data_IF_897210585082
#
_entry.id   IF_897210585082
#
_cell.length_a   1.000
_cell.length_b   1.000
_cell.length_c   1.000
_cell.angle_alpha   90.00
_cell.angle_beta   90.00
_cell.angle_gamma   90.00
#
_symmetry.space_group_name_H-M   'P 1'
#
loop_
_entity.id
_entity.type
_entity.pdbx_description
1 polymer ?
#
# COMPACT_ATOMS: atom_id res chain seq x y z
N UNK A 1 -11.37 14.61 7.96
CA UNK A 1 -10.03 14.18 7.14
C UNK A 1 -10.32 12.47 6.83
N UNK A 2 -10.34 12.54 5.39
CA UNK A 2 -10.46 10.69 5.12
C UNK A 2 -9.42 10.34 4.71
N UNK A 3 -9.56 8.90 5.29
CA UNK A 3 -8.58 8.31 5.79
C UNK A 3 -7.94 7.01 5.21
N UNK A 4 -7.26 6.69 5.08
CA UNK A 4 -6.34 4.96 4.47
C UNK A 4 -5.40 4.42 5.30
N UNK A 5 -6.14 3.12 5.91
CA UNK A 5 -4.85 2.33 6.14
C UNK A 5 -4.42 1.61 5.51
N UNK A 6 -2.88 1.36 6.02
CA UNK A 6 -1.52 0.82 5.19
C UNK A 6 -0.91 -0.34 5.47
N UNK A 7 -1.74 -0.73 7.01
CA UNK A 7 -1.40 -1.96 7.57
C UNK A 7 -0.06 -2.13 7.65
N UNK A 8 0.10 -3.60 6.77
CA UNK A 8 1.80 -4.13 6.84
C UNK A 8 2.21 -3.64 5.87
N UNK A 9 2.01 -2.54 4.81
CA UNK A 9 2.67 -1.69 3.86
C UNK A 9 2.73 -0.47 4.74
N UNK A 10 2.99 -0.42 5.95
CA UNK A 10 2.78 1.00 6.63
C UNK A 10 4.94 1.28 6.30
N UNK A 11 5.41 0.37 6.98
CA UNK A 11 7.16 0.54 7.04
C UNK A 11 7.57 1.56 5.57
N UNK A 12 7.17 0.55 4.40
CA UNK A 12 7.21 0.94 2.99
C UNK A 12 6.67 2.23 2.94
N UNK A 13 5.37 2.62 3.29
CA UNK A 13 5.37 4.11 3.43
C UNK A 13 6.06 4.96 4.36
N UNK A 14 6.60 4.73 5.47
CA UNK A 14 7.64 5.58 6.23
C UNK A 14 8.68 5.97 5.43
N UNK A 15 9.33 4.95 5.10
CA UNK A 15 10.27 4.55 4.04
C UNK A 15 10.09 5.46 2.84
N UNK A 16 8.58 6.21 2.24
CA UNK A 16 8.98 7.10 1.07
C UNK A 16 9.29 5.76 0.22
N UNK A 17 8.80 4.87 0.13
CA UNK A 17 8.81 3.92 -1.34
C UNK A 17 7.69 3.68 -1.53
N UNK A 18 6.42 3.67 -0.82
CA UNK A 18 5.32 3.77 -1.15
C UNK A 18 4.53 4.58 -1.47
N UNK A 19 4.17 4.58 -3.24
CA UNK A 19 3.77 6.21 -3.46
C UNK A 19 2.23 5.90 -4.03
N UNK A 20 1.92 4.44 -4.65
CA UNK A 20 0.77 4.07 -4.36
C UNK A 20 -0.19 3.23 -3.75
N UNK A 21 -1.42 2.69 -3.72
CA UNK A 21 -1.84 2.18 -3.28
C UNK A 21 -3.71 1.41 -4.15
N UNK A 22 -3.48 0.34 -4.18
CA UNK A 22 -4.95 -0.44 -5.08
C UNK A 22 -5.92 -0.67 -3.55
N UNK A 23 -7.08 -0.90 -3.87
CA UNK A 23 -7.71 -0.86 -3.16
C UNK A 23 -9.34 -1.77 -3.62
N UNK A 24 -10.09 -2.19 -2.97
CA UNK A 24 -11.43 -2.87 -3.13
C UNK A 24 -12.46 -2.15 -2.25
N UNK A 25 -12.84 -0.73 -3.16
CA UNK A 25 -13.80 0.19 -2.29
C UNK A 25 -14.96 -0.27 -3.32
N UNK A 26 -16.43 0.57 -3.28
CA UNK A 26 -16.99 0.62 -3.57
C UNK A 26 -16.99 2.11 -4.24
N UNK A 27 -17.66 2.51 -5.95
CA UNK A 27 -17.45 3.56 -6.57
C UNK A 27 -17.97 4.79 -5.55
N UNK A 28 -19.15 5.22 -5.03
CA UNK A 28 -19.73 5.88 -4.01
C UNK A 28 -18.41 6.58 -3.06
N UNK A 29 -17.52 5.38 -2.73
CA UNK A 29 -16.60 5.81 -1.84
C UNK A 29 -15.28 5.77 -2.12
N UNK A 30 -15.05 5.57 -3.03
CA UNK A 30 -13.66 6.18 -4.14
C UNK A 30 -13.81 7.36 -5.10
N UNK A 31 -14.79 7.48 -4.92
CA UNK A 31 -15.38 9.60 -5.92
C UNK A 31 -15.02 10.48 -4.78
N UNK A 32 -14.65 10.06 -3.56
CA UNK A 32 -14.50 10.78 -2.46
C UNK A 32 -12.84 11.56 -2.44
N UNK A 33 -11.57 10.50 -3.07
CA UNK A 33 -10.09 11.15 -3.34
C UNK A 33 -10.13 11.55 -4.45
N UNK A 34 -10.15 12.70 -4.16
CA UNK A 34 -9.49 13.77 -5.64
C UNK A 34 -7.67 13.93 -5.71
N UNK A 35 -7.53 14.43 -6.84
CA UNK A 35 -5.95 14.46 -6.89
C UNK A 35 -6.30 16.80 -5.55
N UNK A 36 -4.98 16.32 -5.39
CA UNK A 36 -4.72 17.40 -4.35
C UNK A 36 -4.99 17.24 -3.00
N UNK A 37 -5.75 16.01 -2.71
CA UNK A 37 -6.53 15.85 -1.32
C UNK A 37 -5.23 15.49 -0.43
N UNK A 38 -5.46 16.30 0.91
CA UNK A 38 -4.79 15.77 1.76
C UNK A 38 -5.59 14.64 2.69
N UNK A 39 -5.03 13.26 3.12
CA UNK A 39 -5.50 12.31 3.39
C UNK A 39 -4.52 11.84 4.56
N UNK A 40 -5.38 11.61 5.79
CA UNK A 40 -5.14 11.19 6.94
C UNK A 40 -4.57 9.46 6.40
N UNK A 41 -2.77 8.76 6.59
CA UNK A 41 -2.39 7.66 6.36
C UNK A 41 -2.01 7.23 8.07
N UNK A 42 -3.18 5.90 8.52
CA UNK A 42 -2.91 4.94 9.13
C UNK A 42 -2.37 3.65 8.97
N UNK A 43 -2.06 3.18 10.17
CA UNK A 43 -1.18 1.95 10.25
C UNK A 43 -2.05 1.25 10.31
N UNK A 44 -3.07 1.44 11.10
CA UNK A 44 -4.80 -0.01 10.79
C UNK A 44 -5.90 1.30 11.09
N UNK A 45 -6.77 0.50 10.36
CA UNK A 45 -8.10 1.14 10.39
C UNK A 45 -8.18 1.92 11.70
N UNK A 46 -8.79 3.09 11.80
CA UNK A 46 -8.90 3.77 12.94
C UNK A 46 -10.71 3.01 13.70
N UNK A 47 -10.97 2.59 13.29
CA UNK A 47 -12.44 1.59 14.01
C UNK A 47 -11.83 0.69 14.74
N UNK A 48 -10.23 0.15 14.97
CA UNK A 48 -9.74 -0.53 15.35
C UNK A 48 -8.08 0.60 16.23
N UNK A 49 -8.68 1.40 16.54
CA UNK A 49 -7.40 2.16 17.35
C UNK A 49 -6.73 2.52 16.54
N UNK A 50 -6.62 2.57 14.82
CA UNK A 50 -5.12 3.11 14.49
C UNK A 50 -4.61 4.12 14.43
N UNK A 51 -3.12 4.48 14.57
CA UNK A 51 -3.08 5.63 14.68
C UNK A 51 -2.56 6.26 13.45
N UNK A 52 -2.54 7.85 12.94
CA UNK A 52 -1.94 8.39 12.36
C UNK A 52 -0.35 7.97 12.23
N UNK A 53 -0.28 8.01 10.98
CA UNK A 53 1.36 7.52 10.58
C UNK A 53 2.22 8.49 10.12
N UNK A 54 1.32 8.99 9.05
CA UNK A 54 2.01 10.34 8.15
C UNK A 54 0.24 11.35 7.37
N UNK A 55 0.90 11.96 7.08
CA UNK A 55 -0.58 12.59 6.30
C UNK A 55 0.33 12.77 4.46
N UNK A 56 -0.81 12.51 3.42
CA UNK A 56 -0.37 12.03 2.16
C UNK A 56 -1.76 13.25 1.57
N UNK A 57 -0.89 13.31 0.19
CA UNK A 57 -1.22 14.47 -0.86
C UNK A 57 -1.55 13.26 -2.21
N UNK A 58 -2.92 13.24 -2.59
CA UNK A 58 -3.37 12.71 -3.67
C UNK A 58 -2.65 13.13 -5.08
N UNK A 59 -1.86 12.48 -5.83
CA UNK A 59 -1.57 13.46 -6.83
C UNK A 59 -2.36 13.35 -8.27
N UNK A 60 -3.50 12.34 -8.14
CA UNK A 60 -4.28 12.04 -8.62
C UNK A 60 -5.65 11.55 -8.57
N UNK A 61 -6.78 11.61 -9.00
CA UNK A 61 -8.20 11.03 -8.66
C UNK A 61 -7.94 9.71 -8.09
N UNK A 62 -8.52 8.94 -7.88
CA UNK A 62 -9.01 7.36 -7.65
C UNK A 62 -9.24 7.09 -8.66
N UNK A 63 -8.65 6.38 -9.78
CA UNK A 63 -8.91 5.67 -10.63
C UNK A 63 -9.01 4.51 -10.84
N UNK A 64 -10.56 3.82 -11.40
CA UNK A 64 -10.53 2.34 -11.57
C UNK A 64 -10.26 1.46 -12.66
N UNK A 65 -9.50 0.46 -12.25
CA UNK A 65 -8.77 -0.55 -13.35
C UNK A 65 -8.00 -1.01 -12.81
N UNK A 66 -6.82 -1.90 -13.77
CA UNK A 66 -5.62 -2.80 -13.48
C UNK A 66 -4.60 -2.20 -12.93
N UNK A 67 -3.99 -2.47 -11.87
CA UNK A 67 -2.95 -1.53 -10.92
C UNK A 67 -1.65 -2.01 -12.60
N UNK A 68 -1.26 -2.61 -12.93
CA UNK A 68 0.02 -2.80 -13.35
C UNK A 68 0.03 -2.05 -14.72
N UNK A 69 -1.20 -1.58 -15.56
CA UNK A 69 -1.67 -1.22 -16.50
C UNK A 69 -1.54 0.76 -16.09
N UNK A 70 -2.02 0.62 -14.79
CA UNK A 70 -2.29 2.02 -14.86
C UNK A 70 -1.14 2.61 -14.13
N UNK A 71 -0.56 1.69 -13.57
CA UNK A 71 1.01 2.06 -12.82
C UNK A 71 2.05 1.31 -13.45
N UNK A 72 2.99 2.13 -14.41
CA UNK A 72 4.57 1.13 -14.10
C UNK A 72 4.88 1.93 -13.21
N UNK A 73 5.84 0.07 -12.91
CA UNK A 73 6.93 0.23 -11.80
C UNK A 73 5.81 -0.09 -10.40
N UNK A 74 4.27 -0.54 -10.60
CA UNK A 74 3.54 -0.67 -9.57
C UNK A 74 4.06 -1.26 -8.53
N UNK A 75 4.90 -2.43 -8.89
CA UNK A 75 5.29 -3.26 -7.52
C UNK A 75 6.17 -2.85 -6.54
N UNK A 76 7.21 -1.67 -7.03
CA UNK A 76 8.20 -0.57 -6.35
C UNK A 76 7.14 0.53 -5.84
N UNK A 77 5.97 0.94 -6.29
CA UNK A 77 5.10 1.98 -6.40
C UNK A 77 4.29 1.69 -4.85
N UNK A 78 3.79 0.35 -4.90
CA UNK A 78 3.08 -0.17 -3.75
C UNK A 78 4.19 -0.32 -2.69
N UNK A 79 5.27 -0.17 -3.09
CA UNK A 79 6.52 -0.23 -1.90
C UNK A 79 6.34 -2.07 -1.44
N UNK A 80 6.16 -3.09 -2.10
CA UNK A 80 6.37 -4.62 -2.54
C UNK A 80 8.21 -4.80 -2.46
N UNK A 81 8.69 -4.06 -3.22
CA UNK A 81 10.12 -4.22 -3.49
C UNK A 81 11.03 -3.59 -2.19
N UNK A 82 10.71 -2.62 -1.82
CA UNK A 82 11.23 -2.60 -0.12
C UNK A 82 11.11 -3.93 0.25
N UNK A 83 9.92 -4.32 0.54
CA UNK A 83 9.99 -6.13 1.84
C UNK A 83 10.76 -6.75 1.03
N UNK A 84 10.46 -6.82 -0.24
CA UNK A 84 11.74 -7.86 -0.71
C UNK A 84 13.15 -7.35 -0.25
N UNK A 85 13.94 -6.21 0.25
CA UNK A 85 15.12 -5.53 0.15
C UNK A 85 15.01 -6.36 1.58
N UNK A 86 13.88 -6.36 2.39
CA UNK A 86 13.95 -6.57 4.22
C UNK A 86 14.17 -7.90 4.67
N UNK A 87 13.07 -8.79 3.41
CA UNK A 87 13.61 -10.68 3.45
C UNK A 87 15.08 -11.00 3.07
N UNK A 88 15.49 -9.97 2.18
CA UNK A 88 16.88 -10.46 1.86
C UNK A 88 17.97 -10.02 2.75
N UNK A 89 17.93 -8.91 3.95
CA UNK A 89 18.39 -8.86 4.88
C UNK A 89 18.22 -9.39 6.30
N UNK A 90 17.21 -10.74 5.81
CA UNK A 90 16.88 -10.94 7.24
C UNK A 90 15.84 -10.41 8.01
N UNK A 91 15.57 -9.15 7.87
CA UNK A 91 14.67 -8.93 9.17
C UNK A 91 13.03 -9.62 9.32
N UNK A 92 13.19 -9.78 10.92
CA UNK A 92 12.15 -11.14 11.50
C UNK A 92 10.59 -10.74 10.99
N UNK A 93 10.93 -9.25 11.39
CA UNK A 93 9.69 -8.11 11.51
C UNK A 93 8.57 -8.46 9.96
N UNK A 94 9.31 -7.97 8.96
CA UNK A 94 9.01 -7.84 7.90
C UNK A 94 8.77 -9.76 7.07
N UNK A 95 9.59 -10.29 7.78
CA UNK A 95 8.92 -12.39 7.15
C UNK A 95 7.81 -12.27 7.83
N UNK A 96 7.73 -12.09 9.25
CA UNK A 96 6.57 -12.67 10.16
C UNK A 96 5.16 -11.44 9.67
N UNK A 97 5.33 -10.54 8.93
CA UNK A 97 4.35 -10.14 8.99
C UNK A 97 3.80 -10.40 7.49
N UNK A 98 5.07 -10.55 6.22
CA UNK A 98 4.30 -11.34 5.50
C UNK A 98 3.86 -12.65 5.43
N UNK A 99 4.81 -13.46 6.16
CA UNK A 99 4.35 -14.37 6.47
C UNK A 99 2.91 -14.55 7.02
N UNK A 100 2.20 -13.45 7.46
CA UNK A 100 0.98 -13.52 7.99
C UNK A 100 0.10 -12.83 7.29
N UNK A 101 0.31 -12.10 6.87
CA UNK A 101 -0.71 -11.53 5.41
C UNK A 101 -0.60 -12.01 3.96
N UNK A 102 0.46 -13.06 3.76
CA UNK A 102 0.43 -13.38 2.20
C UNK A 102 0.49 -15.15 2.17
N UNK A 103 0.68 -15.09 3.58
CA UNK A 103 1.73 -16.97 3.90
C UNK A 103 2.72 -17.09 3.33
N UNK A 104 3.75 -16.73 2.94
CA UNK A 104 4.75 -16.19 2.61
C UNK A 104 5.54 -17.31 3.24
N UNK A 105 5.94 -18.46 2.31
CA UNK A 105 7.49 -19.25 3.22
C UNK A 105 8.48 -19.15 2.65
N UNK A 106 9.19 -19.65 3.62
CA UNK A 106 10.83 -19.28 3.60
C UNK A 106 11.04 -19.67 2.41
N UNK A 107 11.92 -19.05 1.57
CA UNK A 107 12.91 -18.94 0.40
C UNK A 107 12.23 -18.58 -0.88
N UNK A 108 10.86 -17.88 -0.79
CA UNK A 108 10.07 -17.13 -1.75
C UNK A 108 9.75 -15.62 -1.52
N UNK A 109 10.10 -15.17 -2.82
CA UNK A 109 9.65 -13.71 -3.09
C UNK A 109 8.47 -13.24 -2.59
N UNK A 110 7.94 -11.92 -2.28
CA UNK A 110 6.82 -11.32 -2.40
C UNK A 110 6.20 -11.05 -3.77
N UNK A 111 6.91 -11.06 -4.69
CA UNK A 111 6.33 -10.73 -6.03
C UNK A 111 5.98 -12.22 -6.80
N UNK A 112 6.73 -13.19 -6.33
CA UNK A 112 6.27 -14.70 -6.93
C UNK A 112 5.09 -14.75 -6.13
N UNK A 113 4.64 -14.41 -4.76
CA UNK A 113 3.50 -14.46 -4.05
C UNK A 113 2.43 -13.95 -4.75
N UNK A 114 2.96 -12.89 -4.84
CA UNK A 114 1.80 -11.88 -6.12
C UNK A 114 1.13 -12.23 -6.90
N UNK A 115 2.11 -12.78 -8.08
CA UNK A 115 1.62 -13.19 -9.13
C UNK A 115 0.41 -14.28 -9.01
N UNK A 116 0.82 -14.83 -8.32
CA UNK A 116 -0.09 -16.27 -7.71
C UNK A 116 -1.58 -16.17 -7.30
N UNK A 117 -1.49 -15.01 -6.36
CA UNK A 117 -2.59 -14.56 -5.93
C UNK A 117 -3.58 -14.06 -6.70
N UNK A 118 -2.91 -13.05 -7.51
CA UNK A 118 -3.12 -11.68 -7.80
C UNK A 118 -3.53 -11.06 -7.59
N UNK A 119 -3.24 -9.26 -8.20
CA UNK A 119 -3.61 -8.04 -7.40
C UNK A 119 -4.99 -8.04 -7.21
N UNK A 120 -5.30 -7.36 -5.89
CA UNK A 120 -6.66 -7.27 -5.31
C UNK A 120 -6.69 -5.92 -5.51
N UNK A 121 -8.30 -5.59 -5.86
CA UNK A 121 -8.68 -4.44 -5.71
C UNK A 121 -8.81 -3.74 -7.18
N UNK A 122 -9.68 -2.66 -6.86
CA UNK A 122 -9.63 -2.13 -8.89
C UNK A 122 -9.85 -0.32 -8.59
N UNK A 123 -9.62 0.08 -7.22
CA UNK A 123 -9.34 1.31 -6.90
C UNK A 123 -8.30 1.42 -6.31
N UNK A 124 -7.21 2.05 -7.78
CA UNK A 124 -5.57 2.81 -7.89
C UNK A 124 -5.85 4.41 -7.16
N UNK A 125 -4.80 4.45 -5.83
CA UNK A 125 -4.89 5.88 -5.09
C UNK A 125 -3.36 6.14 -5.94
N UNK A 126 -2.86 7.05 -6.17
CA UNK A 126 -1.43 7.47 -6.19
C UNK A 126 -1.68 9.04 -5.86
N UNK A 127 -0.60 8.90 -4.61
CA UNK A 127 0.09 10.02 -3.45
C UNK A 127 1.31 9.99 -3.33
N UNK A 128 1.47 11.30 -2.75
CA UNK A 128 2.99 11.53 -2.03
C UNK A 128 2.90 11.45 -0.64
N UNK A 129 3.82 11.46 0.07
CA UNK A 129 3.79 11.84 1.60
C UNK A 129 4.13 13.20 1.70
N UNK A 130 3.93 13.76 2.37
CA UNK A 130 3.86 15.02 2.79
C UNK A 130 4.85 15.35 4.32
N UNK A 131 4.16 14.65 5.52
CA UNK A 131 4.17 14.91 6.69
C UNK A 131 4.35 12.87 7.12
N UNK A 132 5.76 12.67 7.63
CA UNK A 132 5.98 11.39 7.93
C UNK A 132 5.93 11.66 9.54
#
# INVERSE_FOLDING_TARGET
MIGISFAWTADALLAGRKTCTCRDWTDGYAKRFRAGDLVAAYDRSPRFRGTQIATIRLTHNATHGVLPEIVPDWYEREGFAYYDEQLDEGNTKAIQALARAFGLRPGETLMQRMVERGIWGKWIVRFEVVEP
#
